data_IF_506590859801
#
_entry.id   IF_506590859801
#
_cell.length_a   1.000
_cell.length_b   1.000
_cell.length_c   1.000
_cell.angle_alpha   90.00
_cell.angle_beta   90.00
_cell.angle_gamma   90.00
#
_symmetry.space_group_name_H-M   'P 1'
#
loop_
_entity.id
_entity.type
_entity.pdbx_description
1 polymer ?
#
# COMPACT_ATOMS: atom_id res chain seq x y z
N UNK A 1 7.17 30.17 9.73
CA UNK A 1 6.06 29.06 10.85
C UNK A 1 6.31 27.67 10.64
N UNK A 2 6.40 26.58 11.24
CA UNK A 2 6.34 25.29 11.13
C UNK A 2 5.27 24.83 10.94
N UNK A 3 4.65 24.44 9.88
CA UNK A 3 3.23 23.46 9.19
C UNK A 3 3.64 22.50 9.58
N UNK A 4 2.54 22.34 11.36
CA UNK A 4 2.28 20.89 11.54
C UNK A 4 1.60 19.98 10.27
N UNK A 5 2.69 18.40 10.13
CA UNK A 5 2.21 17.53 9.13
C UNK A 5 1.22 16.82 9.81
N UNK A 6 0.19 16.53 9.44
CA UNK A 6 -0.81 15.68 9.44
C UNK A 6 -0.63 14.17 8.90
N UNK A 7 0.03 13.14 9.72
CA UNK A 7 -0.08 11.85 9.04
C UNK A 7 -1.38 11.21 8.64
N UNK A 8 -1.05 10.03 7.83
CA UNK A 8 -2.48 9.00 7.55
C UNK A 8 -3.52 8.62 8.83
N UNK A 9 -2.25 8.03 9.94
CA UNK A 9 -3.14 7.32 11.20
C UNK A 9 -3.88 8.45 11.81
N UNK A 10 -2.94 10.03 12.13
CA UNK A 10 -3.49 11.07 13.07
C UNK A 10 -4.75 11.34 12.26
N UNK A 11 -4.97 11.98 10.73
CA UNK A 11 -5.87 11.88 9.96
C UNK A 11 -7.38 11.01 10.61
N UNK A 12 -6.97 9.78 10.12
CA UNK A 12 -8.32 8.78 10.49
C UNK A 12 -9.02 8.82 11.93
N UNK A 13 -7.71 8.89 12.60
CA UNK A 13 -8.08 8.94 14.06
C UNK A 13 -9.01 10.46 14.93
N UNK A 14 -8.87 11.19 13.60
CA UNK A 14 -9.61 12.43 14.05
C UNK A 14 -11.05 12.19 13.66
N UNK A 15 -10.85 12.22 12.28
CA UNK A 15 -12.36 11.77 11.48
C UNK A 15 -13.18 10.83 12.40
N UNK A 16 -12.14 9.38 12.67
CA UNK A 16 -13.34 8.55 13.85
C UNK A 16 -13.60 9.03 15.15
N UNK A 17 -12.61 10.15 15.74
CA UNK A 17 -13.68 10.90 16.73
C UNK A 17 -14.74 11.99 16.22
N UNK A 18 -14.81 12.27 15.49
CA UNK A 18 -15.93 13.16 15.03
C UNK A 18 -17.02 12.39 14.53
N UNK A 19 -17.11 11.22 14.39
CA UNK A 19 -18.21 10.25 13.27
C UNK A 19 -18.86 9.44 15.08
N UNK A 20 -18.13 9.44 16.08
CA UNK A 20 -18.47 9.08 17.54
C UNK A 20 -19.45 9.89 18.18
N UNK A 21 -19.36 11.25 17.00
CA UNK A 21 -20.67 12.29 17.87
C UNK A 21 -20.42 12.41 19.30
N UNK A 22 -19.53 12.05 20.00
CA UNK A 22 -19.26 12.47 21.54
C UNK A 22 -18.91 13.62 22.08
N UNK A 23 -18.56 14.35 20.87
CA UNK A 23 -18.31 16.38 21.20
C UNK A 23 -18.40 17.01 20.20
N UNK A 24 -18.92 17.87 20.47
CA UNK A 24 -19.40 19.23 19.04
C UNK A 24 -18.03 18.95 18.55
N UNK A 25 -18.52 19.45 16.92
CA UNK A 25 -17.74 19.64 15.96
C UNK A 25 -16.15 20.74 16.16
N UNK A 26 -17.14 21.76 17.01
CA UNK A 26 -16.54 22.95 17.21
C UNK A 26 -14.96 22.39 18.20
N UNK A 27 -15.75 21.26 19.01
CA UNK A 27 -14.65 21.26 19.96
C UNK A 27 -13.96 20.25 19.61
N UNK A 28 -14.15 19.43 18.84
CA UNK A 28 -12.68 18.50 18.10
C UNK A 28 -11.54 19.41 17.14
N UNK A 29 -12.56 20.36 16.55
CA UNK A 29 -11.75 21.07 15.80
C UNK A 29 -10.77 21.62 16.41
N UNK A 30 -11.32 22.32 17.75
CA UNK A 30 -10.25 23.50 18.91
C UNK A 30 -9.32 22.61 19.44
N UNK A 31 -10.01 21.09 20.35
CA UNK A 31 -8.26 20.01 20.51
C UNK A 31 -7.43 19.90 19.43
N UNK A 32 -7.85 19.31 18.32
CA UNK A 32 -7.18 18.82 16.97
C UNK A 32 -6.43 20.03 16.45
N UNK A 33 -6.44 21.87 16.54
CA UNK A 33 -6.19 22.66 15.87
C UNK A 33 -6.60 22.53 14.46
N UNK A 34 -7.76 22.28 14.12
CA UNK A 34 -8.02 21.68 12.75
C UNK A 34 -8.91 22.92 12.01
N UNK A 35 -9.29 23.20 10.97
CA UNK A 35 -10.56 23.79 10.39
C UNK A 35 -11.59 23.20 10.39
N UNK A 36 -12.92 23.47 10.64
CA UNK A 36 -14.05 22.83 10.31
C UNK A 36 -13.39 22.23 8.62
N UNK A 37 -13.53 23.08 7.68
CA UNK A 37 -13.13 22.72 6.38
C UNK A 37 -12.39 21.82 6.16
N UNK A 38 -11.62 21.73 7.07
CA UNK A 38 -10.22 20.52 6.92
C UNK A 38 -10.73 19.41 7.26
N UNK A 39 -11.56 19.47 8.61
CA UNK A 39 -12.16 18.02 8.78
C UNK A 39 -13.12 17.48 8.28
N UNK A 40 -13.90 18.54 7.54
CA UNK A 40 -14.79 17.63 6.51
C UNK A 40 -14.42 17.11 5.30
N UNK A 41 -13.04 17.93 4.67
CA UNK A 41 -11.98 17.31 3.58
C UNK A 41 -11.57 15.94 3.72
N UNK A 42 -11.14 15.55 5.25
CA UNK A 42 -10.86 14.09 5.22
C UNK A 42 -11.55 13.22 5.76
N UNK A 43 -12.98 13.78 6.09
CA UNK A 43 -14.33 12.98 6.30
C UNK A 43 -14.43 12.34 5.19
N UNK A 44 -14.82 13.32 4.03
CA UNK A 44 -15.39 12.36 2.15
C UNK A 44 -13.43 11.71 2.02
N UNK A 45 -12.58 12.07 2.23
CA UNK A 45 -11.77 11.37 1.63
C UNK A 45 -11.66 9.65 2.27
N UNK A 46 -11.47 9.66 3.61
CA UNK A 46 -11.42 8.11 4.41
C UNK A 46 -13.36 8.03 3.65
N UNK A 47 -14.23 8.24 3.53
CA UNK A 47 -15.58 7.54 3.03
C UNK A 47 -15.14 7.21 1.86
N UNK A 48 -14.59 8.03 0.54
CA UNK A 48 -14.22 7.62 -0.26
C UNK A 48 -13.37 6.13 -0.51
N UNK A 49 -12.25 6.23 0.20
CA UNK A 49 -11.72 4.90 0.90
C UNK A 49 -11.38 3.72 1.75
N UNK A 50 -12.84 4.10 2.43
CA UNK A 50 -13.54 3.60 3.12
C UNK A 50 -13.49 2.19 3.38
N UNK A 51 -14.27 2.08 1.96
CA UNK A 51 -14.69 0.71 1.32
C UNK A 51 -13.68 -0.32 1.13
N UNK A 52 -12.29 0.01 1.07
CA UNK A 52 -11.37 -0.56 0.45
C UNK A 52 -11.05 -1.66 1.93
N UNK A 53 -11.15 -1.17 2.99
CA UNK A 53 -10.91 -1.95 4.17
C UNK A 53 -11.48 -3.58 4.29
N UNK A 54 -12.57 -3.01 3.64
CA UNK A 54 -13.36 -4.71 3.36
C UNK A 54 -12.92 -5.71 2.35
N UNK A 55 -12.36 -5.27 0.99
CA UNK A 55 -11.66 -5.84 0.12
C UNK A 55 -10.24 -6.03 -0.06
N UNK A 56 -9.70 -5.80 1.30
CA UNK A 56 -8.21 -6.72 1.59
C UNK A 56 -7.79 -8.09 1.50
N UNK A 57 -9.03 -8.72 1.54
CA UNK A 57 -8.83 -10.53 1.46
C UNK A 57 -8.75 -10.63 0.55
N UNK A 58 -9.64 -10.03 -1.19
CA UNK A 58 -9.54 -10.63 -2.41
C UNK A 58 -7.89 -9.82 -3.02
N UNK A 59 -7.66 -8.46 -2.40
CA UNK A 59 -6.51 -8.27 -3.09
C UNK A 59 -4.60 -9.10 -2.58
N UNK A 60 -5.17 -9.22 -1.58
CA UNK A 60 -4.02 -10.02 -0.52
C UNK A 60 -3.57 -11.20 -1.21
N UNK A 61 -5.12 -12.08 -1.70
CA UNK A 61 -4.49 -13.16 -2.28
C UNK A 61 -4.54 -12.90 -3.84
N UNK A 62 -4.52 -12.38 -4.44
CA UNK A 62 -4.06 -12.22 -5.97
C UNK A 62 -2.64 -11.71 -5.87
N UNK A 63 -2.13 -10.53 -4.99
CA UNK A 63 -1.03 -10.15 -4.73
C UNK A 63 0.09 -11.69 -4.35
N UNK A 64 -0.45 -12.06 -3.20
CA UNK A 64 0.05 -13.63 -2.97
C UNK A 64 0.52 -14.25 -3.92
N UNK A 65 -0.28 -14.81 -4.83
CA UNK A 65 -0.21 -16.03 -5.73
C UNK A 65 0.77 -15.01 -6.63
N UNK A 66 0.61 -14.06 -7.47
CA UNK A 66 1.49 -13.26 -8.56
C UNK A 66 3.29 -12.72 -7.55
N UNK A 67 3.04 -12.91 -6.23
CA UNK A 67 4.17 -12.97 -5.96
C UNK A 67 4.98 -14.21 -5.46
N UNK A 68 4.51 -15.80 -5.45
CA UNK A 68 4.15 -16.89 -5.70
C UNK A 68 5.30 -17.52 -6.86
N UNK A 69 4.38 -16.44 -8.10
CA UNK A 69 3.93 -16.91 -9.26
C UNK A 69 5.55 -16.26 -9.94
N UNK A 70 5.53 -15.16 -9.15
CA UNK A 70 7.00 -14.04 -10.00
C UNK A 70 8.01 -14.75 -9.33
N UNK A 71 8.08 -15.48 -7.97
CA UNK A 71 9.43 -16.27 -7.66
C UNK A 71 9.54 -17.35 -8.52
N UNK A 72 8.84 -18.32 -8.93
CA UNK A 72 8.76 -19.39 -9.86
C UNK A 72 9.26 -19.31 -11.19
N UNK A 73 8.90 -18.03 -11.87
CA UNK A 73 9.21 -16.96 -12.75
C UNK A 73 10.95 -16.87 -13.02
N UNK A 74 11.11 -16.34 -11.87
CA UNK A 74 12.88 -16.02 -11.26
C UNK A 74 13.41 -17.18 -11.10
N UNK A 75 12.99 -18.43 -10.86
CA UNK A 75 13.76 -19.67 -10.91
C UNK A 75 13.49 -19.99 -12.00
N UNK A 76 13.01 -20.32 -12.80
CA UNK A 76 13.08 -20.80 -14.35
C UNK A 76 13.80 -20.07 -14.92
N UNK A 77 13.67 -18.55 -14.98
CA UNK A 77 14.85 -18.08 -15.84
C UNK A 77 16.25 -17.93 -15.51
N UNK A 78 16.82 -18.30 -14.29
CA UNK A 78 17.81 -18.43 -13.66
C UNK A 78 18.19 -20.02 -14.17
N UNK A 79 17.49 -21.38 -14.32
CA UNK A 79 18.00 -22.51 -14.67
C UNK A 79 18.11 -22.68 -15.99
N UNK A 80 16.89 -21.66 -16.79
CA UNK A 80 17.44 -21.85 -18.11
C UNK A 80 18.64 -20.75 -18.59
N UNK A 81 19.11 -19.96 -17.67
CA UNK A 81 19.69 -18.69 -17.93
C UNK A 81 21.40 -19.71 -17.78
N UNK A 82 21.28 -20.30 -16.82
CA UNK A 82 22.27 -21.42 -16.23
C UNK A 82 22.54 -22.51 -17.57
N UNK A 83 21.53 -23.30 -18.00
CA UNK A 83 21.56 -24.10 -19.18
C UNK A 83 22.08 -23.92 -20.46
N UNK A 84 21.71 -22.25 -20.62
CA UNK A 84 22.14 -21.64 -22.01
C UNK A 84 23.77 -21.12 -22.18
N UNK A 85 24.34 -20.71 -21.03
CA UNK A 85 25.62 -20.97 -20.24
C UNK A 85 26.21 -22.15 -20.71
N UNK A 86 26.02 -23.38 -20.06
CA UNK A 86 26.80 -24.19 -20.22
C UNK A 86 26.66 -24.89 -21.90
N UNK A 87 25.84 -24.63 -22.72
CA UNK A 87 25.49 -24.67 -23.76
C UNK A 87 27.07 -24.35 -24.48
N UNK A 88 26.81 -22.97 -24.36
CA UNK A 88 27.87 -22.05 -25.06
C UNK A 88 29.02 -22.58 -24.61
N UNK A 89 29.26 -23.13 -23.56
CA UNK A 89 30.95 -23.65 -23.20
C UNK A 89 31.15 -25.45 -23.51
N UNK A 90 29.87 -25.87 -23.97
CA UNK A 90 30.19 -26.80 -24.64
C UNK A 90 30.73 -26.31 -26.01
N UNK A 91 29.65 -25.92 -26.81
CA UNK A 91 30.03 -25.37 -28.43
C UNK A 91 31.40 -24.65 -28.37
N UNK A 92 31.90 -24.11 -27.39
CA UNK A 92 33.02 -22.98 -27.76
C UNK A 92 34.15 -24.53 -27.64
N UNK A 93 33.70 -25.75 -26.82
CA UNK A 93 34.80 -26.11 -26.15
C UNK A 93 35.16 -27.42 -27.44
N UNK A 94 33.91 -27.47 -27.84
CA UNK A 94 34.22 -28.54 -29.07
C UNK A 94 34.97 -28.23 -30.45
N UNK A 95 35.14 -26.64 -30.00
CA UNK A 95 35.88 -25.89 -31.54
C UNK A 95 37.20 -25.90 -31.39
N UNK A 96 37.92 -26.62 -30.39
CA UNK A 96 39.24 -26.69 -30.13
C UNK A 96 40.07 -28.03 -30.80
#
# INVERSE_FOLDING_TARGET
>A
MKYRKWDSKTKAKIVLEGLQNKISLAELCNRHQITQSQYYYWLNEFQTKSHEVFNTTKKSKKEHRLVEENKELKRIIADLTIELKKSEYELEGESL
#
